data_IF_100809576770
#
_entry.id   IF_100809576770
#
_cell.length_a   1.000
_cell.length_b   1.000
_cell.length_c   1.000
_cell.angle_alpha   90.00
_cell.angle_beta   90.00
_cell.angle_gamma   90.00
#
_symmetry.space_group_name_H-M   'P 1'
#
loop_
_entity.id
_entity.type
_entity.pdbx_description
1 polymer ?
#
# COMPACT_ATOMS: atom_id res chain seq x y z
N UNK A 1 -5.57 31.66 -7.95
CA UNK A 1 -5.65 30.70 -6.95
C UNK A 1 -3.97 31.09 -6.29
N UNK A 2 -4.02 31.95 -5.26
CA UNK A 2 -2.46 31.89 -4.48
C UNK A 2 -1.95 30.83 -4.22
N UNK A 3 -0.84 30.56 -4.69
CA UNK A 3 -0.10 29.32 -3.99
C UNK A 3 0.09 29.42 -2.48
N UNK A 4 0.04 28.82 -1.69
CA UNK A 4 0.26 29.07 -0.50
C UNK A 4 1.44 29.03 -0.09
N UNK A 5 2.05 29.67 0.96
CA UNK A 5 3.32 29.48 1.50
C UNK A 5 3.68 28.43 1.69
N UNK A 6 4.57 27.56 2.10
CA UNK A 6 5.45 26.48 2.20
C UNK A 6 5.97 26.59 3.91
N UNK A 7 6.05 27.49 4.32
CA UNK A 7 6.02 27.83 6.18
C UNK A 7 4.45 27.61 6.26
N UNK A 8 3.21 28.04 6.15
CA UNK A 8 2.12 28.68 6.19
C UNK A 8 1.61 26.82 6.31
N UNK A 9 1.87 26.09 5.19
CA UNK A 9 1.54 24.83 4.70
C UNK A 9 2.44 23.85 5.87
N UNK A 10 3.26 23.82 6.29
CA UNK A 10 3.85 23.20 7.55
C UNK A 10 3.55 23.52 8.64
N UNK A 11 3.06 24.72 9.03
CA UNK A 11 2.62 25.01 10.11
C UNK A 11 1.18 24.37 10.25
N UNK A 12 0.34 24.25 9.12
CA UNK A 12 -1.12 23.92 9.50
C UNK A 12 -1.09 22.42 9.72
N UNK A 13 -0.08 21.88 8.89
CA UNK A 13 0.01 20.23 9.02
C UNK A 13 0.20 19.97 10.20
N UNK A 14 1.49 20.96 11.14
CA UNK A 14 1.73 20.32 12.18
C UNK A 14 0.99 20.78 13.36
N UNK A 15 0.12 21.64 13.41
CA UNK A 15 -1.10 21.76 14.03
C UNK A 15 -2.41 20.71 13.82
N UNK A 16 -2.71 20.20 12.45
CA UNK A 16 -3.47 19.15 12.74
C UNK A 16 -3.35 18.08 12.58
N UNK A 17 -1.91 17.48 12.81
CA UNK A 17 -1.52 16.49 13.39
C UNK A 17 -1.59 16.38 14.94
N UNK A 18 -1.03 17.39 15.50
CA UNK A 18 -1.45 17.89 17.03
C UNK A 18 -2.32 17.90 17.74
N UNK A 19 -3.32 18.54 16.85
CA UNK A 19 -5.08 18.17 16.89
C UNK A 19 -5.35 16.81 17.08
N UNK A 20 -5.15 15.79 16.13
CA UNK A 20 -5.36 14.44 16.17
C UNK A 20 -4.67 14.06 17.33
N UNK A 21 -3.63 14.16 17.71
CA UNK A 21 -2.82 13.15 18.34
C UNK A 21 -3.53 13.36 20.07
N UNK A 22 -4.35 14.63 20.14
CA UNK A 22 -4.95 15.20 21.45
C UNK A 22 -6.21 14.80 21.33
N UNK A 23 -6.98 14.94 20.19
CA UNK A 23 -8.14 14.63 19.92
C UNK A 23 -8.85 13.00 20.24
N UNK A 24 -8.02 12.17 19.05
CA UNK A 24 -7.88 10.24 19.23
C UNK A 24 -7.16 9.49 20.06
N UNK A 25 -8.51 9.08 21.20
CA UNK A 25 -7.25 8.06 21.74
C UNK A 25 -6.46 6.83 21.17
N UNK A 26 -6.68 6.39 20.07
CA UNK A 26 -6.56 5.74 19.30
C UNK A 26 -5.60 5.57 18.10
N UNK A 27 -4.80 5.23 17.25
CA UNK A 27 -4.18 5.76 16.05
C UNK A 27 -3.25 4.35 15.62
N UNK A 28 -3.02 3.90 14.09
CA UNK A 28 -2.08 3.28 13.80
C UNK A 28 -1.48 3.56 12.40
N UNK A 29 -0.17 3.26 12.11
CA UNK A 29 0.04 3.82 10.97
C UNK A 29 -0.11 2.40 9.88
N UNK A 30 -0.34 3.31 9.15
CA UNK A 30 -0.23 2.26 7.34
C UNK A 30 0.87 2.41 6.66
N UNK A 31 0.88 1.14 5.94
CA UNK A 31 1.79 1.68 4.47
C UNK A 31 0.60 1.87 3.53
N UNK A 32 1.33 2.69 2.50
CA UNK A 32 0.49 3.48 1.49
C UNK A 32 1.41 2.11 0.21
N UNK A 33 2.09 1.81 0.51
CA UNK A 33 2.75 1.32 -1.10
C UNK A 33 1.86 0.80 -1.96
N UNK A 34 2.10 1.33 -3.02
CA UNK A 34 1.79 0.81 -4.19
C UNK A 34 -0.40 1.28 -4.27
N UNK A 35 -0.39 1.99 -3.63
CA UNK A 35 -1.85 2.46 -3.55
C UNK A 35 -2.29 3.32 -4.22
N UNK A 36 -3.37 3.53 -5.61
CA UNK A 36 -3.32 4.53 -6.30
C UNK A 36 -4.32 5.90 -5.48
N UNK A 37 -3.77 6.93 -6.24
CA UNK A 37 -4.99 8.09 -5.35
C UNK A 37 -6.17 7.91 -5.49
N UNK A 38 -7.04 7.10 -6.86
CA UNK A 38 -8.61 7.02 -6.77
C UNK A 38 -8.94 6.26 -5.53
N UNK A 39 -8.06 4.96 -5.20
CA UNK A 39 -8.17 4.13 -4.02
C UNK A 39 -8.14 4.80 -2.78
N UNK A 40 -7.32 4.93 -2.58
CA UNK A 40 -6.90 6.36 -1.68
C UNK A 40 -8.18 7.57 -0.84
N UNK A 41 -8.77 7.86 -2.22
CA UNK A 41 -10.39 8.24 -2.13
C UNK A 41 -11.12 8.26 -1.97
N UNK A 42 -11.55 6.46 -2.04
CA UNK A 42 -12.35 5.56 -2.26
C UNK A 42 -12.03 5.14 -0.69
N UNK A 43 -10.91 5.12 0.48
CA UNK A 43 -10.84 4.45 1.32
C UNK A 43 -11.22 5.59 2.44
N UNK A 44 -10.63 6.93 2.08
CA UNK A 44 -11.43 8.47 2.64
C UNK A 44 -12.65 8.91 3.10
N UNK A 45 -13.00 8.08 2.03
CA UNK A 45 -14.59 8.00 1.84
C UNK A 45 -15.41 7.52 2.69
N UNK A 46 -14.79 6.18 2.93
CA UNK A 46 -15.63 4.99 3.59
C UNK A 46 -15.31 4.92 4.74
N UNK A 47 -14.02 5.94 5.46
CA UNK A 47 -13.62 5.78 6.34
C UNK A 47 -14.37 7.21 7.10
N UNK A 48 -15.13 7.71 6.65
CA UNK A 48 -15.53 9.42 6.99
C UNK A 48 -17.19 9.34 8.26
N UNK A 49 -16.06 9.95 9.17
CA UNK A 49 -17.41 9.91 10.30
C UNK A 49 -16.74 9.18 11.66
N UNK A 50 -15.73 7.96 11.12
CA UNK A 50 -15.32 7.18 11.95
C UNK A 50 -13.86 7.09 12.28
N UNK A 51 -13.35 7.46 11.53
CA UNK A 51 -11.54 7.62 11.38
C UNK A 51 -10.89 8.95 10.57
N UNK A 52 -9.60 9.16 10.61
CA UNK A 52 -9.09 10.06 10.06
C UNK A 52 -7.92 9.49 9.33
N UNK A 53 -7.84 10.06 8.03
CA UNK A 53 -6.22 9.68 7.35
C UNK A 53 -5.22 11.05 7.43
N UNK A 54 -4.59 10.76 7.85
CA UNK A 54 -3.66 12.04 7.78
C UNK A 54 -2.13 11.04 6.98
N UNK A 55 -1.76 11.98 5.48
CA UNK A 55 -0.63 11.52 5.40
C UNK A 55 0.16 12.69 4.82
N UNK A 56 1.53 12.56 5.09
CA UNK A 56 2.35 13.78 4.75
C UNK A 56 4.20 12.97 4.45
N UNK A 57 4.60 14.12 4.75
CA UNK A 57 6.30 13.82 4.74
C UNK A 57 6.93 13.23 6.03
N UNK A 58 7.10 12.46 5.75
CA UNK A 58 7.80 11.68 7.01
C UNK A 58 8.65 12.69 7.68
N UNK A 59 9.72 13.08 7.26
CA UNK A 59 10.24 14.15 8.09
C UNK A 59 9.55 15.33 8.74
N UNK A 60 8.14 16.07 8.36
CA UNK A 60 7.43 17.04 9.31
C UNK A 60 6.21 15.76 10.43
N UNK A 61 5.79 14.55 10.24
CA UNK A 61 5.57 13.42 10.88
C UNK A 61 6.39 13.29 11.61
N UNK A 62 7.47 13.02 12.02
CA UNK A 62 8.47 12.81 13.01
C UNK A 62 9.04 13.88 13.76
N UNK A 63 9.31 15.08 13.19
CA UNK A 63 9.46 16.68 13.54
C UNK A 63 8.09 17.00 14.82
N UNK A 64 7.09 16.74 14.53
CA UNK A 64 5.91 17.05 14.91
C UNK A 64 5.72 15.84 16.07
N UNK A 65 5.85 14.76 16.00
CA UNK A 65 5.77 13.80 16.93
C UNK A 65 7.11 13.99 17.93
N UNK A 66 8.21 14.37 17.63
CA UNK A 66 9.36 14.44 18.78
C UNK A 66 8.56 15.53 19.80
N UNK A 67 8.48 17.02 18.97
CA UNK A 67 7.16 18.09 19.62
C UNK A 67 6.63 17.64 21.02
N UNK A 68 5.85 16.55 20.45
CA UNK A 68 5.20 15.87 21.18
C UNK A 68 5.39 14.91 22.56
N UNK A 69 6.25 14.47 22.09
CA UNK A 69 6.85 13.39 23.28
C UNK A 69 6.87 13.84 24.63
N UNK A 70 7.20 15.02 25.09
CA UNK A 70 7.02 15.49 26.82
C UNK A 70 5.70 15.39 27.52
N UNK A 71 4.22 15.23 25.76
CA UNK A 71 3.53 14.94 26.53
C UNK A 71 2.74 14.09 26.74
N UNK A 72 3.11 13.12 25.92
CA UNK A 72 3.00 11.53 25.67
C UNK A 72 4.36 10.57 25.41
N UNK A 73 4.87 10.42 25.89
CA UNK A 73 6.11 9.28 26.13
C UNK A 73 5.92 7.77 25.21
N UNK A 74 4.99 7.59 25.06
CA UNK A 74 4.63 6.47 23.99
C UNK A 74 4.75 6.66 22.65
N UNK A 75 4.59 8.42 22.33
CA UNK A 75 5.04 8.35 21.12
C UNK A 75 5.54 8.25 20.00
N UNK A 76 7.32 7.96 21.38
CA UNK A 76 8.24 8.06 20.44
C UNK A 76 8.58 6.30 20.25
N UNK A 77 7.64 5.71 20.63
CA UNK A 77 7.62 3.78 20.04
C UNK A 77 7.10 4.27 18.51
N UNK A 78 6.22 5.24 17.87
CA UNK A 78 6.04 5.04 16.65
C UNK A 78 7.00 6.03 15.64
N UNK A 79 8.13 6.49 16.18
CA UNK A 79 9.26 7.11 15.46
C UNK A 79 9.77 6.23 14.55
N UNK A 80 10.47 4.76 14.98
CA UNK A 80 11.02 3.66 14.13
C UNK A 80 9.55 3.06 13.27
N UNK A 81 8.75 3.84 12.93
CA UNK A 81 7.88 2.92 12.21
C UNK A 81 7.04 3.58 11.28
N UNK A 82 7.68 5.22 11.43
CA UNK A 82 7.72 6.19 10.34
C UNK A 82 8.39 6.58 9.46
N UNK A 83 8.65 5.60 8.53
CA UNK A 83 9.39 5.22 6.97
C UNK A 83 8.60 4.71 5.90
N UNK A 84 9.39 4.71 4.77
CA UNK A 84 9.04 4.86 3.66
C UNK A 84 7.54 5.29 2.86
N UNK A 85 6.72 4.43 2.24
CA UNK A 85 4.86 5.46 2.33
C UNK A 85 4.12 5.14 3.06
N UNK A 86 4.10 5.81 4.41
CA UNK A 86 3.34 5.56 5.43
C UNK A 86 2.00 6.63 5.86
N UNK A 87 1.15 6.36 6.14
CA UNK A 87 0.34 7.22 6.56
C UNK A 87 -0.37 6.94 8.84
N UNK A 88 -0.78 7.79 8.84
CA UNK A 88 -1.66 7.58 10.18
C UNK A 88 -3.06 7.53 10.23
N UNK A 89 -3.45 6.67 10.30
CA UNK A 89 -5.19 6.79 10.80
C UNK A 89 -5.72 6.71 11.92
N UNK A 90 -6.70 7.80 12.33
CA UNK A 90 -6.72 7.93 13.78
C UNK A 90 -8.28 8.03 14.18
N UNK A 91 -8.53 7.13 14.86
CA UNK A 91 -10.35 6.85 15.79
C UNK A 91 -10.39 6.59 17.03
N UNK A 92 -11.97 6.77 16.90
CA UNK A 92 -11.93 6.61 18.40
C UNK A 92 -13.13 5.76 18.63
N UNK A 93 -12.97 4.71 17.26
CA UNK A 93 -13.55 3.40 17.07
C UNK A 93 -12.58 1.95 17.51
N UNK A 94 -13.31 0.87 17.53
CA UNK A 94 -12.09 -0.29 17.42
C UNK A 94 -11.37 -0.62 16.25
N UNK A 95 -10.19 -0.67 16.71
CA UNK A 95 -8.99 -0.86 15.36
C UNK A 95 -9.10 -2.30 14.58
N UNK A 96 -9.95 -2.92 14.93
CA UNK A 96 -10.07 -4.21 14.18
C UNK A 96 -11.24 -3.69 13.02
N UNK A 97 -12.35 -3.44 13.80
CA UNK A 97 -13.51 -2.81 13.03
C UNK A 97 -13.17 -2.03 11.59
N UNK A 98 -12.00 -0.59 11.98
CA UNK A 98 -11.32 0.00 10.86
C UNK A 98 -10.54 -0.42 9.77
N UNK A 99 -9.99 -1.44 10.67
CA UNK A 99 -8.59 -2.46 9.84
C UNK A 99 -10.11 -3.06 8.66
N UNK A 100 -10.81 -3.34 9.11
CA UNK A 100 -11.43 -4.67 8.03
C UNK A 100 -12.26 -3.46 6.88
N UNK A 101 -12.68 -2.19 7.57
CA UNK A 101 -13.31 -1.00 6.46
C UNK A 101 -12.14 -0.78 5.33
N UNK A 102 -10.79 -0.79 5.81
CA UNK A 102 -10.02 -0.40 5.23
C UNK A 102 -9.72 -1.45 4.40
N UNK A 103 -9.49 -2.82 4.03
CA UNK A 103 -9.38 -3.75 4.02
C UNK A 103 -10.51 -4.31 2.51
N UNK A 104 -11.44 -3.81 2.97
CA UNK A 104 -12.94 -4.25 2.15
C UNK A 104 -12.60 -3.09 0.50
N UNK A 105 -11.71 -2.30 0.52
CA UNK A 105 -11.17 -1.58 -0.23
C UNK A 105 -10.15 -1.71 -1.42
N UNK A 106 -9.88 -3.23 -0.68
CA UNK A 106 -8.59 -4.09 -1.63
C UNK A 106 -8.88 -4.27 -2.71
N UNK A 107 -8.46 -3.53 -3.80
CA UNK A 107 -8.27 -4.03 -5.55
C UNK A 107 -7.41 -4.46 -5.49
N UNK A 108 -7.22 -5.30 -6.74
CA UNK A 108 -6.24 -5.94 -7.84
C UNK A 108 -5.99 -4.73 -8.39
N UNK A 109 -4.29 -4.65 -8.14
CA UNK A 109 -3.92 -3.75 -9.11
C UNK A 109 -2.78 -4.56 -10.48
N UNK A 110 -3.09 -3.90 -11.56
CA UNK A 110 -2.13 -4.41 -12.51
C UNK A 110 -0.53 -4.33 -11.74
N UNK A 111 0.53 -5.41 -12.24
CA UNK A 111 2.25 -5.38 -11.77
C UNK A 111 2.75 -4.41 -13.00
N UNK A 112 3.44 -3.94 -12.26
CA UNK A 112 4.23 -3.30 -13.18
C UNK A 112 5.59 -3.78 -13.33
N UNK A 113 6.17 -3.53 -14.71
CA UNK A 113 7.50 -4.33 -15.16
C UNK A 113 8.80 -3.55 -13.84
N UNK A 114 9.51 -4.83 -13.12
CA UNK A 114 10.33 -4.45 -12.33
C UNK A 114 10.07 -4.05 -10.77
N UNK A 115 8.54 -4.31 -10.41
CA UNK A 115 7.99 -4.05 -9.12
C UNK A 115 7.70 -5.44 -8.64
N UNK A 116 8.55 -5.38 -7.19
CA UNK A 116 8.44 -6.54 -6.19
C UNK A 116 7.17 -7.05 -6.09
N UNK A 117 6.39 -8.49 -5.69
CA UNK A 117 5.34 -8.25 -5.52
C UNK A 117 5.17 -8.58 -3.94
N UNK A 118 4.38 -7.30 -3.40
CA UNK A 118 4.26 -7.36 -1.39
C UNK A 118 4.14 -9.04 -1.01
N UNK A 119 3.53 -9.81 -1.60
CA UNK A 119 2.50 -10.90 -0.93
C UNK A 119 3.19 -11.94 -2.76
N UNK A 120 3.31 -13.27 -1.70
CA UNK A 120 3.37 -14.69 -3.16
C UNK A 120 2.42 -14.66 -3.86
N UNK A 121 2.18 -15.12 -4.60
CA UNK A 121 2.15 -14.74 -6.41
C UNK A 121 1.91 -16.37 -6.69
N UNK A 122 0.54 -16.78 -6.64
CA UNK A 122 0.21 -18.45 -7.01
C UNK A 122 -0.61 -18.36 -8.20
N UNK A 123 0.43 -18.99 -9.26
CA UNK A 123 -0.45 -19.40 -10.75
C UNK A 123 -1.07 -20.44 -10.54
N UNK A 124 -2.54 -20.22 -11.16
CA UNK A 124 -2.75 -22.20 -11.56
C UNK A 124 -2.58 -22.35 -12.46
N UNK A 125 -2.38 -24.05 -12.44
CA UNK A 125 -2.49 -24.98 -13.53
C UNK A 125 -3.75 -24.21 -14.55
N UNK A 126 -3.16 -23.74 -15.62
CA UNK A 126 -3.98 -23.38 -16.64
C UNK A 126 -3.85 -23.36 -17.77
N UNK A 127 -4.82 -23.55 -19.22
CA UNK A 127 -4.24 -22.77 -20.28
C UNK A 127 -4.09 -21.32 -20.68
N UNK A 128 -2.84 -21.12 -21.17
CA UNK A 128 -2.89 -19.42 -21.05
C UNK A 128 -3.30 -18.71 -22.59
N UNK A 129 -3.62 -19.66 -23.26
CA UNK A 129 -4.09 -18.79 -24.68
C UNK A 129 -2.55 -18.15 -25.63
N UNK A 130 -1.62 -18.18 -25.01
CA UNK A 130 -0.53 -17.96 -25.78
C UNK A 130 0.36 -18.81 -26.19
N UNK A 131 0.60 -18.40 -27.77
CA UNK A 131 1.41 -19.03 -28.57
C UNK A 131 2.86 -19.75 -27.92
N UNK A 132 3.19 -20.82 -28.82
CA UNK A 132 4.51 -21.39 -28.39
C UNK A 132 6.04 -20.59 -29.02
N UNK A 133 5.86 -19.23 -29.72
CA UNK A 133 6.59 -18.51 -29.44
C UNK A 133 6.76 -17.75 -28.30
N UNK A 134 6.11 -17.96 -26.99
CA UNK A 134 6.40 -17.40 -25.85
C UNK A 134 6.70 -18.55 -25.00
N UNK A 135 7.12 -19.22 -25.27
CA UNK A 135 7.83 -20.23 -24.25
C UNK A 135 9.00 -20.16 -23.57
N UNK A 136 9.79 -19.16 -24.24
CA UNK A 136 11.21 -19.05 -23.86
C UNK A 136 10.96 -17.84 -22.41
N UNK A 137 9.95 -17.40 -22.62
CA UNK A 137 9.18 -16.49 -21.34
C UNK A 137 9.07 -17.32 -20.24
N UNK A 138 8.16 -18.57 -20.40
CA UNK A 138 7.83 -18.98 -19.01
C UNK A 138 9.37 -19.91 -18.40
N UNK A 139 10.46 -20.23 -19.54
CA UNK A 139 11.19 -20.76 -18.69
C UNK A 139 12.12 -19.64 -18.06
N UNK A 140 12.22 -18.56 -18.44
CA UNK A 140 12.65 -17.30 -17.64
C UNK A 140 12.38 -17.32 -16.29
N UNK A 141 11.11 -18.01 -16.26
CA UNK A 141 10.49 -17.58 -15.00
C UNK A 141 10.61 -18.78 -14.04
N UNK A 142 11.25 -19.90 -14.57
CA UNK A 142 11.25 -21.55 -14.42
C UNK A 142 9.85 -21.83 -13.76
N UNK A 143 8.83 -21.43 -14.78
CA UNK A 143 7.52 -22.13 -14.36
C UNK A 143 7.69 -23.34 -15.67
N UNK A 144 7.32 -24.65 -14.99
CA UNK A 144 7.14 -26.00 -16.37
C UNK A 144 5.79 -25.67 -16.94
N UNK A 145 5.59 -25.65 -18.35
CA UNK A 145 4.77 -25.74 -19.40
C UNK A 145 4.75 -26.50 -20.41
N UNK A 146 3.87 -26.95 -20.68
CA UNK A 146 3.69 -27.67 -21.78
C UNK A 146 2.93 -27.23 -22.97
N UNK A 147 2.97 -27.80 -24.21
CA UNK A 147 2.32 -27.24 -25.92
C UNK A 147 1.15 -28.13 -26.11
N UNK A 148 0.28 -27.77 -25.56
CA UNK A 148 -0.80 -28.44 -25.72
C UNK A 148 -1.85 -27.72 -27.18
N UNK A 149 -2.39 -28.61 -28.12
CA UNK A 149 -3.15 -27.97 -29.22
C UNK A 149 -2.50 -26.53 -29.70
N UNK A 150 -1.61 -26.30 -30.00
CA UNK A 150 -0.61 -24.80 -30.06
C UNK A 150 -0.89 -23.65 -28.99
N UNK A 151 -0.93 -24.26 -27.85
CA UNK A 151 -1.30 -22.88 -26.86
C UNK A 151 -0.34 -23.83 -25.89
N UNK A 152 0.36 -22.80 -24.87
CA UNK A 152 1.18 -23.29 -23.84
C UNK A 152 0.13 -23.28 -22.34
N UNK A 153 0.47 -24.39 -21.60
CA UNK A 153 -0.51 -25.22 -20.68
C UNK A 153 0.55 -24.86 -19.86
N UNK A 154 0.54 -24.54 -18.18
CA UNK A 154 0.75 -24.39 -16.96
C UNK A 154 0.62 -25.63 -16.41
N UNK A 155 1.83 -26.61 -16.33
CA UNK A 155 1.06 -27.79 -15.33
C UNK A 155 1.27 -27.82 -13.87
N UNK A 156 1.83 -27.27 -12.83
CA UNK A 156 1.82 -26.82 -11.88
C UNK A 156 1.62 -25.53 -10.98
N UNK A 157 0.92 -25.53 -9.68
CA UNK A 157 0.61 -24.69 -9.59
C UNK A 157 0.87 -23.47 -8.53
N UNK A 158 2.01 -24.25 -7.96
CA UNK A 158 3.35 -23.75 -7.01
C UNK A 158 4.29 -23.28 -7.43
N UNK A 159 4.45 -21.59 -7.73
CA UNK A 159 5.72 -20.49 -7.28
C UNK A 159 5.26 -19.77 -6.07
N UNK A 160 5.99 -19.79 -4.95
CA UNK A 160 6.21 -18.78 -4.24
C UNK A 160 7.25 -17.75 -5.62
N UNK A 161 7.11 -16.89 -6.00
CA UNK A 161 7.89 -15.89 -6.07
C UNK A 161 7.91 -15.12 -5.25
N UNK A 162 9.32 -14.92 -4.77
CA UNK A 162 9.82 -13.49 -3.85
C UNK A 162 9.91 -12.67 -4.44
N UNK A 163 10.37 -13.05 -5.83
CA UNK A 163 10.52 -11.52 -6.95
C UNK A 163 9.79 -11.91 -8.15
N UNK A 164 8.30 -11.24 -8.65
CA UNK A 164 7.66 -11.58 -9.58
C UNK A 164 8.03 -10.14 -10.34
N UNK A 165 9.12 -10.29 -11.22
CA UNK A 165 8.77 -9.37 -12.59
C UNK A 165 7.80 -9.48 -13.56
N UNK A 166 6.56 -8.48 -13.27
CA UNK A 166 5.62 -8.43 -14.24
C UNK A 166 5.95 -8.09 -15.77
N UNK A 167 6.26 -8.65 -16.26
CA UNK A 167 6.35 -7.97 -18.06
C UNK A 167 5.10 -7.84 -18.22
N UNK A 168 4.76 -6.52 -19.00
CA UNK A 168 3.96 -6.07 -19.50
C UNK A 168 3.04 -6.64 -20.44
N UNK A 169 1.63 -6.87 -20.43
CA UNK A 169 1.17 -7.64 -21.98
C UNK A 169 1.05 -6.15 -22.88
N UNK A 170 2.46 -6.49 -23.79
CA UNK A 170 2.32 -5.44 -25.31
C UNK A 170 0.31 -6.37 -25.76
N UNK A 171 -0.23 -5.28 -25.59
CA UNK A 171 -1.26 -5.48 -26.88
C UNK A 171 -0.31 -5.26 -28.45
#
# INVERSE_FOLDING_TARGET
MVKEDRSTWKAKYTMRLTQYLDEFPKAFVVGADNVGSRQMQKIRVSLRGHAVILMGKNTMMRKTIRGQVSKNSNLEKLLPHVYENVGFVFTKEDLSSIREKILENKVAAPARAGAIAPVDVTIPAQVTGLGPEKTSFFQALQIPTKITRGTIEIIVSRYSFEYLVVLENTT
#
